data_IF_597034039152
#
_entry.id   IF_597034039152
#
_cell.length_a   1.000
_cell.length_b   1.000
_cell.length_c   1.000
_cell.angle_alpha   90.00
_cell.angle_beta   90.00
_cell.angle_gamma   90.00
#
_symmetry.space_group_name_H-M   'P 1'
#
loop_
_entity.id
_entity.type
_entity.pdbx_description
1 polymer ?
#
# COMPACT_ATOMS: atom_id res chain seq x y z
N UNK A 1 -0.86 18.73 -18.94
CA UNK A 1 -1.48 17.12 -18.84
C UNK A 1 0.08 16.33 -19.01
N UNK A 2 -0.30 15.85 -17.34
CA UNK A 2 1.24 14.90 -16.65
C UNK A 2 0.95 13.71 -17.84
N UNK A 3 1.76 13.57 -18.34
CA UNK A 3 2.05 12.07 -18.95
C UNK A 3 2.43 10.89 -18.58
N UNK A 4 1.46 10.00 -18.31
CA UNK A 4 0.74 8.88 -17.42
C UNK A 4 2.27 8.03 -17.70
N UNK A 5 2.81 7.72 -16.78
CA UNK A 5 4.04 6.32 -17.19
C UNK A 5 3.79 5.70 -17.71
N UNK A 6 4.35 5.57 -19.15
CA UNK A 6 3.88 4.99 -20.51
C UNK A 6 4.09 3.57 -20.71
N UNK A 7 4.26 3.22 -19.87
CA UNK A 7 4.96 1.60 -19.29
C UNK A 7 3.79 0.24 -19.07
N UNK A 8 2.38 1.41 -18.50
CA UNK A 8 1.41 0.15 -18.29
C UNK A 8 0.61 0.06 -19.92
N UNK A 9 -0.16 -0.84 -19.70
CA UNK A 9 -1.15 -1.16 -21.12
C UNK A 9 -2.28 -0.53 -20.64
N UNK A 10 -3.15 -0.47 -22.24
CA UNK A 10 -4.53 0.39 -22.20
C UNK A 10 -5.02 -0.60 -21.45
N UNK A 11 -5.40 -1.76 -21.02
CA UNK A 11 -5.98 -2.41 -20.13
C UNK A 11 -5.58 -2.18 -18.40
N UNK A 12 -4.63 -1.86 -18.39
CA UNK A 12 -4.75 -2.24 -16.81
C UNK A 12 -4.65 -0.36 -16.78
N UNK A 13 -4.55 0.76 -17.67
CA UNK A 13 -5.20 2.17 -17.04
C UNK A 13 -6.56 2.14 -17.00
N UNK A 14 -7.36 1.27 -18.22
CA UNK A 14 -8.56 1.28 -18.21
C UNK A 14 -9.63 0.23 -16.66
N UNK A 15 -8.65 -0.37 -16.27
CA UNK A 15 -8.84 -1.03 -14.95
C UNK A 15 -8.92 0.25 -13.89
N UNK A 16 -7.73 0.78 -13.85
CA UNK A 16 -7.44 2.22 -13.09
C UNK A 16 -8.14 2.97 -12.83
N UNK A 17 -8.75 3.51 -14.28
CA UNK A 17 -9.76 4.32 -14.29
C UNK A 17 -11.16 4.24 -13.98
N UNK A 18 -11.56 2.78 -13.87
CA UNK A 18 -12.79 1.74 -12.93
C UNK A 18 -12.57 2.12 -11.80
N UNK A 19 -11.13 2.40 -10.92
CA UNK A 19 -10.44 2.01 -9.94
C UNK A 19 -11.14 3.39 -9.33
N UNK A 20 -10.43 4.21 -9.95
CA UNK A 20 -10.54 5.73 -9.86
C UNK A 20 -12.30 6.02 -10.06
N UNK A 21 -12.90 5.82 -10.82
CA UNK A 21 -14.36 6.14 -10.90
C UNK A 21 -15.42 5.36 -9.63
N UNK A 22 -15.06 4.29 -8.76
CA UNK A 22 -15.68 3.38 -7.85
C UNK A 22 -15.16 4.35 -6.70
N UNK A 23 -13.91 5.04 -6.55
CA UNK A 23 -13.52 5.59 -5.34
C UNK A 23 -14.79 6.31 -5.01
N UNK A 24 -14.29 7.60 -6.39
CA UNK A 24 -15.15 8.54 -6.34
C UNK A 24 -16.45 8.66 -5.57
N UNK A 25 -17.46 7.44 -6.33
CA UNK A 25 -18.51 6.95 -5.69
C UNK A 25 -19.06 6.75 -4.76
N UNK A 26 -17.95 5.86 -4.13
CA UNK A 26 -17.96 5.44 -2.86
C UNK A 26 -17.14 6.80 -1.69
N UNK A 27 -16.59 7.18 -1.86
CA UNK A 27 -16.15 8.24 -1.15
C UNK A 27 -17.20 9.32 -0.49
N UNK A 28 -18.24 9.65 -1.64
CA UNK A 28 -19.33 10.44 -1.14
C UNK A 28 -20.33 9.21 -0.05
N UNK A 29 -20.06 8.14 0.27
CA UNK A 29 -20.73 7.62 1.37
C UNK A 29 -19.95 7.22 2.85
N UNK A 30 -18.61 6.58 2.21
CA UNK A 30 -17.98 5.99 3.22
C UNK A 30 -16.67 6.54 2.58
N UNK A 31 -15.97 7.40 3.53
CA UNK A 31 -14.33 8.29 4.00
C UNK A 31 -13.28 7.18 3.09
N UNK A 32 -13.28 6.63 1.73
CA UNK A 32 -12.42 6.17 1.21
C UNK A 32 -11.07 6.56 1.57
N UNK A 33 -11.18 8.06 1.18
CA UNK A 33 -10.11 8.81 0.60
C UNK A 33 -10.35 10.61 1.38
N UNK A 34 -9.65 11.42 1.16
CA UNK A 34 -10.07 12.62 1.37
C UNK A 34 -10.52 13.43 0.60
N UNK A 35 -11.69 13.75 0.97
CA UNK A 35 -12.43 14.68 -0.79
C UNK A 35 -11.82 15.44 -1.22
N UNK A 36 -10.55 16.13 -0.95
CA UNK A 36 -9.91 16.96 -1.58
C UNK A 36 -9.15 16.24 -2.34
N UNK A 37 -8.59 14.72 -2.53
CA UNK A 37 -8.03 14.19 -3.33
C UNK A 37 -8.89 13.65 -4.17
N UNK A 38 -9.89 13.52 -4.20
CA UNK A 38 -10.50 12.77 -5.34
C UNK A 38 -10.29 13.32 -6.76
N UNK A 39 -10.25 14.87 -7.41
CA UNK A 39 -9.96 15.54 -7.99
C UNK A 39 -8.06 15.40 -8.74
N UNK A 40 -7.90 15.37 -7.88
CA UNK A 40 -6.16 14.52 -8.19
C UNK A 40 -6.20 12.95 -8.02
N UNK A 41 -6.83 12.28 -8.06
CA UNK A 41 -6.98 10.88 -7.51
C UNK A 41 -5.92 10.26 -8.54
N UNK A 42 -5.24 10.29 -9.37
CA UNK A 42 -4.59 9.57 -10.37
C UNK A 42 -3.05 10.35 -9.90
N UNK A 43 -3.19 11.05 -9.67
CA UNK A 43 -1.62 11.65 -9.37
C UNK A 43 -1.48 11.33 -7.61
N UNK A 44 -2.30 11.51 -6.98
CA UNK A 44 -1.94 11.17 -5.29
C UNK A 44 -2.57 9.93 -4.97
N UNK A 45 -3.60 8.76 -5.72
CA UNK A 45 -3.43 7.39 -5.33
C UNK A 45 -2.56 6.65 -6.32
N UNK A 46 -2.97 6.85 -7.79
CA UNK A 46 -2.46 5.80 -8.60
C UNK A 46 -1.19 6.12 -9.00
N UNK A 47 -0.24 7.17 -8.97
CA UNK A 47 1.21 7.34 -9.03
C UNK A 47 1.76 6.96 -7.74
N UNK A 48 1.72 7.20 -6.88
CA UNK A 48 1.84 6.82 -5.41
C UNK A 48 2.40 5.35 -5.37
N UNK A 49 0.76 4.30 -5.66
CA UNK A 49 1.15 3.46 -5.64
C UNK A 49 1.66 2.92 -6.64
N UNK A 50 1.86 3.13 -8.09
CA UNK A 50 2.93 2.68 -9.04
C UNK A 50 4.31 3.43 -8.54
N UNK A 51 4.64 3.94 -8.00
CA UNK A 51 5.89 4.10 -7.31
C UNK A 51 6.12 2.70 -6.49
N UNK A 52 5.40 2.70 -5.26
CA UNK A 52 5.25 1.75 -4.27
C UNK A 52 5.18 0.66 -5.50
N UNK A 53 4.66 -0.10 -6.20
CA UNK A 53 4.98 -1.45 -6.68
C UNK A 53 6.24 -1.46 -7.72
N UNK A 54 6.84 -0.27 -8.31
CA UNK A 54 8.07 -0.74 -8.77
C UNK A 54 9.48 -0.49 -7.79
N UNK A 55 9.05 0.02 -6.85
CA UNK A 55 10.57 0.05 -6.00
C UNK A 55 10.41 -1.45 -4.90
N UNK A 56 9.49 -1.74 -5.23
CA UNK A 56 9.03 -3.40 -4.74
C UNK A 56 10.39 -4.29 -4.80
N UNK A 57 10.77 -5.36 -4.63
CA UNK A 57 11.85 -6.41 -4.80
C UNK A 57 10.26 -7.26 -5.71
N UNK A 58 10.83 -8.35 -6.24
CA UNK A 58 10.22 -9.34 -7.19
C UNK A 58 9.77 -9.99 -5.36
N UNK A 59 8.43 -10.48 -5.67
CA UNK A 59 7.40 -10.94 -4.75
C UNK A 59 6.75 -12.07 -4.89
N UNK A 60 6.44 -13.26 -4.05
CA UNK A 60 5.57 -14.25 -4.59
C UNK A 60 3.41 -13.80 -3.44
N UNK A 61 4.13 -12.93 -2.61
CA UNK A 61 2.98 -12.75 -1.48
C UNK A 61 3.31 -11.49 -1.67
N UNK A 62 2.41 -10.24 -1.41
CA UNK A 62 2.10 -8.96 -0.93
C UNK A 62 0.71 -9.15 0.08
N UNK A 63 1.50 -8.45 0.94
CA UNK A 63 0.45 -7.65 2.00
C UNK A 63 0.07 -6.19 2.01
N UNK A 64 -1.04 -5.82 1.63
CA UNK A 64 -1.62 -4.19 2.42
C UNK A 64 -2.16 -3.96 3.39
N UNK A 65 -1.88 -3.66 4.10
CA UNK A 65 -2.01 -3.19 5.38
C UNK A 65 -2.95 -2.03 6.19
N UNK A 66 -4.20 -2.23 7.10
CA UNK A 66 -4.64 -1.23 6.52
C UNK A 66 -5.42 -0.61 5.36
N UNK A 67 -5.33 -1.05 4.69
CA UNK A 67 -5.72 -0.63 2.43
C UNK A 67 -6.87 0.30 2.58
N UNK A 68 -7.69 0.55 3.21
CA UNK A 68 -8.62 1.89 3.56
C UNK A 68 -9.80 1.71 2.17
N UNK A 69 -9.02 3.07 1.38
CA UNK A 69 -9.65 3.13 0.17
C UNK A 69 -9.13 2.14 -1.02
N UNK A 70 -8.08 1.68 -0.89
CA UNK A 70 -7.25 0.36 -1.58
C UNK A 70 -6.01 0.77 -1.97
N UNK A 71 -5.63 1.56 -1.75
CA UNK A 71 -4.12 2.47 -2.00
C UNK A 71 -2.79 1.95 -0.64
N UNK A 72 -2.17 1.45 -1.26
CA UNK A 72 -2.28 0.85 -2.79
C UNK A 72 -2.07 -0.45 -3.28
N UNK A 73 -2.33 -1.18 -2.49
CA UNK A 73 -3.22 -2.65 -2.57
C UNK A 73 -4.04 -3.07 -3.63
N UNK A 74 -5.05 -2.33 -4.14
CA UNK A 74 -5.99 -2.00 -5.07
C UNK A 74 -4.90 -2.05 -6.28
N UNK A 75 -4.15 -1.11 -6.48
CA UNK A 75 -3.31 -1.29 -7.60
C UNK A 75 -2.66 -1.91 -8.00
N UNK A 76 -1.72 -2.37 -6.80
CA UNK A 76 -0.71 -3.32 -7.10
C UNK A 76 -1.51 -4.96 -7.45
N UNK A 77 -2.96 -5.14 -7.20
CA UNK A 77 -3.46 -6.40 -7.51
C UNK A 77 -3.63 -5.97 -9.05
N UNK A 78 -3.99 -5.26 -9.40
CA UNK A 78 -4.49 -4.52 -11.06
C UNK A 78 -3.17 -4.93 -11.73
N UNK A 79 -2.40 -4.28 -11.19
CA UNK A 79 -0.87 -4.61 -11.63
C UNK A 79 -0.23 -6.09 -11.72
N UNK A 80 -0.28 -6.91 -10.94
CA UNK A 80 -0.13 -7.95 -10.68
C UNK A 80 -1.07 -8.80 -11.56
N UNK A 81 -1.74 -8.51 -12.01
CA UNK A 81 -3.29 -9.25 -13.03
C UNK A 81 -2.28 -9.36 -13.95
N UNK A 82 -1.76 -8.66 -14.50
CA UNK A 82 -1.05 -8.37 -15.99
C UNK A 82 0.24 -9.40 -15.92
N UNK A 83 0.64 -9.48 -14.91
CA UNK A 83 1.95 -10.89 -14.49
C UNK A 83 2.08 -11.86 -15.42
N UNK A 84 3.18 -12.67 -15.89
CA UNK A 84 2.91 -14.00 -16.20
C UNK A 84 2.86 -14.25 -15.07
N UNK A 85 3.31 -14.52 -14.09
CA UNK A 85 3.37 -14.98 -12.66
C UNK A 85 3.36 -13.59 -11.42
N UNK A 86 1.78 -13.68 -11.24
CA UNK A 86 1.57 -12.80 -10.46
C UNK A 86 1.59 -12.95 -8.90
N UNK A 87 2.29 -11.82 -7.97
CA UNK A 87 2.06 -12.06 -6.58
C UNK A 87 0.92 -12.14 -6.22
N UNK A 88 0.47 -13.24 -5.00
CA UNK A 88 -0.42 -13.28 -4.19
C UNK A 88 -1.04 -12.23 -3.39
N UNK A 89 -2.42 -11.18 -3.69
CA UNK A 89 -1.77 -9.64 -2.83
C UNK A 89 -3.33 -9.98 -2.09
N UNK A 90 -2.73 -9.74 -0.57
CA UNK A 90 -3.48 -9.74 0.51
C UNK A 90 -3.77 -8.74 1.03
N UNK A 91 -5.42 -8.73 1.00
CA UNK A 91 -5.67 -6.66 2.01
C UNK A 91 -6.37 -7.21 2.91
N UNK A 92 -5.53 -6.23 4.06
CA UNK A 92 -6.07 -6.38 5.57
C UNK A 92 -7.19 -4.89 5.77
N UNK A 93 -7.81 -5.19 6.26
CA UNK A 93 -8.94 -3.76 6.73
C UNK A 93 -9.40 -4.24 7.65
N UNK A 94 -10.16 -3.22 8.69
CA UNK A 94 -10.85 -3.75 9.75
C UNK A 94 -12.54 -3.30 9.39
N UNK A 95 -12.83 -2.11 8.92
CA UNK A 95 -13.86 -1.71 8.38
C UNK A 95 -14.91 -2.44 7.45
N UNK A 96 -15.89 -2.61 7.75
CA UNK A 96 -16.53 -3.81 7.26
C UNK A 96 -17.75 -3.52 5.47
N UNK A 97 -17.61 -1.98 5.93
CA UNK A 97 -17.58 -1.01 4.58
C UNK A 97 -16.63 -1.05 3.51
N UNK A 98 -15.57 -0.63 3.98
CA UNK A 98 -14.83 -0.61 3.27
C UNK A 98 -14.02 -2.35 2.73
N UNK A 99 -14.08 -2.93 3.44
CA UNK A 99 -14.21 -4.38 2.74
C UNK A 99 -14.82 -4.79 1.54
N UNK A 100 -15.98 -4.08 1.80
CA UNK A 100 -17.35 -4.34 1.33
C UNK A 100 -16.53 -3.83 -0.26
N UNK A 101 -16.63 -2.78 -0.43
CA UNK A 101 -16.23 -1.98 -1.21
C UNK A 101 -14.46 -2.39 -2.00
N UNK A 102 -13.87 -2.88 -1.53
CA UNK A 102 -12.81 -4.01 -1.60
C UNK A 102 -12.96 -5.00 -2.66
N UNK A 103 -13.46 -5.59 -2.33
CA UNK A 103 -14.58 -6.78 -3.00
C UNK A 103 -14.95 -5.85 -4.06
N UNK A 104 -15.92 -5.33 -4.15
CA UNK A 104 -16.74 -4.88 -5.27
C UNK A 104 -15.31 -4.19 -6.50
N UNK A 105 -14.56 -3.17 -6.12
CA UNK A 105 -13.30 -2.69 -6.86
C UNK A 105 -12.75 -4.15 -7.58
N UNK A 106 -12.46 -5.03 -6.78
CA UNK A 106 -11.38 -6.46 -7.13
C UNK A 106 -12.84 -7.01 -8.56
N UNK A 107 -13.67 -6.93 -8.28
CA UNK A 107 -14.85 -7.57 -9.28
C UNK A 107 -14.86 -7.13 -10.50
N UNK A 108 -15.23 -5.23 -9.98
CA UNK A 108 -15.44 -4.66 -11.23
C UNK A 108 -14.10 -4.26 -12.20
N UNK A 109 -12.93 -4.48 -11.57
CA UNK A 109 -11.62 -4.30 -12.20
C UNK A 109 -10.81 -6.03 -13.03
N UNK A 110 -11.47 -6.91 -12.61
CA UNK A 110 -10.82 -7.96 -12.81
C UNK A 110 -9.83 -8.28 -12.10
N UNK A 111 -9.27 -7.53 -11.35
CA UNK A 111 -8.03 -7.71 -10.43
C UNK A 111 -8.79 -9.28 -8.92
N UNK A 112 -7.20 -9.74 -8.82
CA UNK A 112 -7.27 -10.77 -7.51
C UNK A 112 -6.39 -9.93 -6.45
N UNK A 113 -7.31 -10.22 -5.39
CA UNK A 113 -6.89 -10.48 -3.76
C UNK A 113 -7.87 -10.65 -2.86
N UNK A 114 -6.64 -11.03 -1.74
CA UNK A 114 -8.00 -11.69 -0.72
C UNK A 114 -7.77 -10.32 -0.31
N UNK A 115 -9.29 -10.73 0.51
CA UNK A 115 -9.62 -9.30 1.81
C UNK A 115 -10.11 -9.88 2.85
N UNK A 116 -9.45 -9.51 4.18
CA UNK A 116 -9.61 -10.06 5.23
C UNK A 116 -10.05 -8.99 6.09
N UNK A 117 -11.08 -9.17 6.44
CA UNK A 117 -12.10 -8.24 7.44
C UNK A 117 -11.38 -8.77 9.08
N UNK A 118 -10.44 -7.93 9.16
CA UNK A 118 -9.92 -7.77 10.45
C UNK A 118 -9.20 -6.87 10.67
N UNK A 119 -8.72 -6.75 12.42
CA UNK A 119 -7.72 -5.57 12.82
C UNK A 119 -6.47 -6.47 12.20
N UNK A 120 -4.80 -5.76 12.32
CA UNK A 120 -3.78 -6.20 11.74
C UNK A 120 -3.21 -7.02 12.66
N UNK A 121 -3.89 -6.99 13.81
CA UNK A 121 -3.18 -7.73 15.09
C UNK A 121 -3.48 -8.87 15.28
N UNK A 122 -4.87 -8.65 15.24
CA UNK A 122 -5.60 -10.29 15.13
C UNK A 122 -5.25 -11.39 13.97
N UNK A 123 -4.87 -10.72 12.95
CA UNK A 123 -4.39 -11.32 11.95
C UNK A 123 -3.15 -11.99 12.15
N UNK A 124 -3.31 -13.51 11.84
CA UNK A 124 -2.18 -14.75 12.01
C UNK A 124 -0.83 -13.94 11.21
N UNK A 125 0.46 -14.19 11.78
CA UNK A 125 1.52 -13.90 10.55
C UNK A 125 1.50 -14.38 8.87
N UNK A 126 1.34 -13.48 7.78
CA UNK A 126 1.09 -13.53 6.56
C UNK A 126 2.43 -14.16 5.89
N UNK A 127 4.12 -13.83 6.57
CA UNK A 127 4.54 -14.64 6.16
C UNK A 127 4.95 -13.79 4.37
N UNK A 128 4.73 -12.28 4.25
CA UNK A 128 4.63 -11.58 3.02
C UNK A 128 5.60 -11.38 2.91
N UNK A 129 6.55 -11.27 1.53
CA UNK A 129 7.61 -10.76 0.87
C UNK A 129 7.74 -9.24 1.24
N UNK A 130 6.80 -8.62 0.85
CA UNK A 130 6.74 -7.16 0.88
C UNK A 130 5.31 -6.87 1.20
N UNK A 131 5.67 -6.27 2.34
CA UNK A 131 4.60 -5.39 3.35
C UNK A 131 4.17 -3.81 2.71
N UNK A 132 3.26 -3.25 2.19
CA UNK A 132 2.73 -1.95 2.60
C UNK A 132 1.57 -1.92 3.88
N UNK A 133 1.92 -0.54 3.45
CA UNK A 133 0.74 0.51 4.40
C UNK A 133 0.94 1.95 4.02
N UNK A 134 -0.25 2.64 3.94
CA UNK A 134 -0.12 4.11 3.77
C UNK A 134 -1.27 4.69 4.54
N UNK A 135 -0.41 5.87 5.20
CA UNK A 135 -1.44 6.73 6.38
C UNK A 135 -2.33 6.30 7.03
N UNK A 136 -1.91 4.98 8.01
CA UNK A 136 -2.19 4.05 8.70
C UNK A 136 -1.84 4.35 10.29
N UNK A 137 -0.40 4.53 10.31
CA UNK A 137 0.12 4.52 11.61
C UNK A 137 1.77 5.52 11.52
N UNK A 138 1.70 6.22 12.55
CA UNK A 138 3.78 5.89 13.07
C UNK A 138 4.14 5.10 12.92
N UNK A 139 5.93 5.13 12.15
CA UNK A 139 6.58 4.67 11.94
C UNK A 139 7.03 2.98 12.89
N UNK A 140 6.94 3.04 14.24
CA UNK A 140 7.15 2.71 15.09
C UNK A 140 6.34 1.35 15.39
N UNK A 141 5.08 2.52 15.45
CA UNK A 141 3.92 1.04 15.29
C UNK A 141 3.97 0.23 13.88
N UNK A 142 3.99 0.91 12.38
CA UNK A 142 4.39 -0.06 11.71
C UNK A 142 5.56 -1.11 11.45
N UNK A 143 6.45 -0.49 11.84
CA UNK A 143 7.75 -1.50 12.15
C UNK A 143 7.27 -2.79 12.67
N UNK A 144 6.58 -2.57 14.11
CA UNK A 144 5.93 -3.76 15.14
C UNK A 144 4.75 -4.85 13.83
N UNK A 145 4.13 -3.59 12.96
CA UNK A 145 3.21 -4.70 11.76
C UNK A 145 4.13 -5.70 10.58
N UNK A 146 5.09 -4.67 10.07
CA UNK A 146 5.69 -5.41 9.34
C UNK A 146 7.03 -6.31 9.80
N UNK A 147 7.63 -6.42 11.16
CA UNK A 147 8.05 -7.47 12.02
C UNK A 147 7.19 -8.44 11.85
N UNK A 148 5.93 -8.44 12.38
CA UNK A 148 5.10 -9.74 12.34
C UNK A 148 4.41 -10.35 11.44
N UNK A 149 4.38 -9.50 10.07
CA UNK A 149 3.86 -10.14 9.24
C UNK A 149 4.89 -10.29 7.58
N UNK A 150 5.80 -9.77 8.01
CA UNK A 150 6.90 -10.30 6.54
C UNK A 150 7.41 -11.48 6.88
N UNK A 151 7.86 -12.15 5.99
CA UNK A 151 8.84 -13.36 5.61
C UNK A 151 10.00 -12.88 6.40
N UNK A 152 10.53 -13.66 6.43
CA UNK A 152 12.29 -13.30 7.01
C UNK A 152 12.65 -12.75 5.59
N UNK A 153 13.88 -12.08 5.94
CA UNK A 153 13.93 -11.40 4.70
C UNK A 153 12.83 -10.76 4.02
N UNK A 154 11.95 -10.25 4.17
CA UNK A 154 10.63 -9.39 3.66
C UNK A 154 11.03 -7.67 3.58
N UNK A 155 10.34 -7.07 2.58
CA UNK A 155 10.40 -5.61 2.62
C UNK A 155 9.36 -4.96 2.79
N UNK A 156 9.60 -3.83 3.73
CA UNK A 156 8.28 -2.78 4.44
C UNK A 156 8.53 -1.89 3.40
N UNK A 157 7.28 -1.42 2.30
CA UNK A 157 7.21 -0.03 1.96
C UNK A 157 5.99 0.55 2.15
N UNK A 158 6.67 1.73 3.24
CA UNK A 158 5.60 2.98 3.85
C UNK A 158 5.85 4.35 2.98
N UNK A 159 5.08 4.70 2.34
CA UNK A 159 4.61 6.32 2.15
C UNK A 159 4.74 6.58 2.86
N UNK A 160 5.46 8.28 3.37
CA UNK A 160 5.31 8.70 4.71
C UNK A 160 5.65 10.32 4.14
N UNK A 161 5.31 11.38 4.69
CA UNK A 161 5.35 12.59 4.16
C UNK A 161 6.22 13.20 5.03
N UNK A 162 6.43 14.70 5.10
CA UNK A 162 7.37 15.45 5.66
C UNK A 162 8.26 15.11 6.54
N UNK A 163 7.31 14.81 7.48
CA UNK A 163 7.88 14.28 9.53
C UNK A 163 8.73 12.85 9.36
N UNK A 164 9.01 12.31 8.24
CA UNK A 164 9.50 10.97 8.22
C UNK A 164 10.72 11.06 8.88
N UNK A 165 12.09 12.07 8.92
CA UNK A 165 13.03 11.85 10.01
C UNK A 165 12.81 11.75 11.20
N UNK A 166 11.70 12.54 11.73
CA UNK A 166 11.65 12.51 12.98
C UNK A 166 11.06 11.02 13.43
N UNK A 167 10.08 10.60 12.44
CA UNK A 167 9.33 9.38 12.57
C UNK A 167 10.19 8.07 12.05
N UNK A 168 11.82 8.41 12.05
CA UNK A 168 12.85 7.05 11.74
C UNK A 168 13.67 7.57 12.59
N UNK A 169 13.79 8.44 13.67
CA UNK A 169 14.29 9.15 14.79
C UNK A 169 13.92 8.58 16.05
N UNK A 170 12.41 8.51 15.90
CA UNK A 170 11.42 8.08 16.92
C UNK A 170 11.54 6.38 17.25
N UNK A 171 11.45 5.75 15.87
CA UNK A 171 11.56 4.44 15.98
C UNK A 171 12.86 3.38 16.27
N UNK A 172 13.97 4.69 16.10
CA UNK A 172 15.01 3.91 16.18
C UNK A 172 15.14 3.78 18.13
N UNK A 173 14.37 4.09 18.63
CA UNK A 173 14.66 4.07 20.12
C UNK A 173 14.37 2.33 20.47
N UNK A 174 13.54 1.81 19.62
CA UNK A 174 12.73 0.42 20.25
C UNK A 174 12.95 -0.46 18.83
N UNK A 175 13.54 -0.01 17.90
CA UNK A 175 13.86 -0.70 16.65
C UNK A 175 14.99 -0.92 16.23
N UNK A 176 15.62 -1.96 15.18
CA UNK A 176 16.79 -1.94 14.65
C UNK A 176 16.36 -2.43 13.22
N UNK A 177 16.52 -1.41 12.37
CA UNK A 177 15.73 -1.40 11.25
C UNK A 177 17.17 -1.11 9.78
N UNK A 178 16.93 -1.10 8.79
CA UNK A 178 17.57 -0.43 6.93
C UNK A 178 16.57 0.17 7.08
N UNK A 179 16.59 1.56 6.95
CA UNK A 179 15.85 2.61 6.31
C UNK A 179 16.63 3.06 4.74
N UNK A 180 15.88 3.02 3.44
CA UNK A 180 16.19 3.52 2.59
C UNK A 180 15.01 4.65 2.08
N UNK A 181 15.52 6.05 2.22
CA UNK A 181 14.17 7.18 1.89
C UNK A 181 14.47 7.00 0.37
N UNK A 182 13.04 6.85 -0.63
CA UNK A 182 13.29 7.03 -1.54
C UNK A 182 12.36 8.42 -1.91
N UNK A 183 12.76 8.96 -2.86
CA UNK A 183 12.23 11.05 -3.07
C UNK A 183 10.48 10.71 -3.80
N UNK A 184 9.38 11.08 -3.16
CA UNK A 184 8.28 10.68 -3.74
C UNK A 184 8.07 11.69 -5.05
N UNK A 185 7.49 11.09 -6.06
CA UNK A 185 7.34 11.07 -7.55
C UNK A 185 5.54 12.21 -7.47
N UNK A 186 5.16 12.35 -6.27
CA UNK A 186 3.79 13.02 -6.27
C UNK A 186 4.09 14.28 -5.07
N UNK A 187 4.86 14.17 -4.17
CA UNK A 187 4.94 14.84 -3.27
C UNK A 187 6.60 15.81 -3.10
N UNK A 188 6.95 16.65 -2.90
CA UNK A 188 8.54 17.11 -2.88
C UNK A 188 9.12 16.54 -1.66
N UNK A 189 8.50 16.89 -0.66
CA UNK A 189 8.67 16.46 1.01
C UNK A 189 7.96 15.73 1.50
N UNK A 190 7.94 14.47 0.58
CA UNK A 190 7.76 13.18 1.13
C UNK A 190 8.27 11.99 0.39
N UNK A 191 8.12 10.97 1.23
CA UNK A 191 8.83 9.88 0.61
C UNK A 191 8.44 8.43 0.58
N UNK A 192 8.75 7.52 0.04
CA UNK A 192 9.22 6.06 0.22
C UNK A 192 10.03 5.16 0.84
N UNK A 193 9.82 4.92 2.03
CA UNK A 193 10.53 4.31 2.61
C UNK A 193 10.72 2.73 2.58
N UNK A 194 11.70 2.57 1.84
CA UNK A 194 12.31 0.77 1.92
C UNK A 194 12.59 0.48 3.28
N UNK A 195 11.83 -0.59 3.97
CA UNK A 195 12.71 -0.88 5.24
C UNK A 195 12.91 -2.36 5.03
N UNK A 196 14.19 -3.06 5.74
CA UNK A 196 14.17 -4.28 6.01
C UNK A 196 15.30 -4.93 6.92
N UNK A 197 15.55 -5.93 7.34
CA UNK A 197 15.97 -5.97 8.37
C UNK A 197 15.67 -5.85 9.76
N UNK A 198 14.09 -5.64 10.06
CA UNK A 198 13.27 -5.10 11.11
C UNK A 198 13.48 -6.11 12.29
N UNK A 199 13.92 -5.81 13.41
CA UNK A 199 13.95 -6.76 15.01
C UNK A 199 13.74 -5.37 16.50
N UNK A 200 12.87 -5.83 16.89
CA UNK A 200 12.84 -5.22 18.23
C UNK A 200 14.18 -5.21 18.83
N UNK A 201 14.31 -3.85 19.57
CA UNK A 201 15.67 -4.22 20.45
C UNK A 201 14.98 -4.78 21.83
N UNK A 202 16.59 -6.04 21.92
CA UNK A 202 16.13 -7.19 23.18
C UNK A 202 16.41 -6.13 24.45
N UNK A 203 15.35 -6.02 25.23
CA UNK A 203 14.60 -5.54 26.53
C UNK A 203 15.73 -6.42 27.53
#
# INVERSE_FOLDING_TARGET
METLPTDVSRETRERLETLLALVGKWTRRINLVAPSTVEDGWRRHILDSLQVHRTAPAARHWADLGTGGGFPGLVIAILEAERRAPAQVTLVESDRRKCTFLRTALRETGAHASVIDARIESVPPLGADVVSARALAPLDTLLGFAHRHCAPGGTALFPKGARWPEEIAAAERDWTFSAEPIPSITDPDAVLLRIGGIAPHAG
#
